data_IF_347457084313
#
_entry.id   IF_347457084313
#
_cell.length_a   1.000
_cell.length_b   1.000
_cell.length_c   1.000
_cell.angle_alpha   90.00
_cell.angle_beta   90.00
_cell.angle_gamma   90.00
#
_symmetry.space_group_name_H-M   'P 1'
#
loop_
_entity.id
_entity.type
_entity.pdbx_description
1 polymer ?
#
# COMPACT_ATOMS: atom_id res chain seq x y z
N UNK A 1 -19.10 -73.93 -11.93
CA UNK A 1 -17.76 -73.31 -11.52
C UNK A 1 -18.42 -71.82 -12.62
N UNK A 2 -19.31 -70.96 -11.90
CA UNK A 2 -19.39 -70.00 -13.38
C UNK A 2 -18.68 -68.49 -11.92
N UNK A 3 -17.70 -67.79 -12.93
CA UNK A 3 -17.07 -66.65 -12.69
C UNK A 3 -17.55 -65.46 -12.89
N UNK A 4 -17.59 -64.71 -11.34
CA UNK A 4 -18.04 -63.41 -11.29
C UNK A 4 -17.03 -62.22 -11.69
N UNK A 5 -17.51 -61.58 -12.45
CA UNK A 5 -16.52 -60.32 -12.93
C UNK A 5 -16.73 -58.94 -12.24
N UNK A 6 -15.96 -58.54 -11.58
CA UNK A 6 -16.31 -57.29 -10.55
C UNK A 6 -15.64 -55.93 -11.79
N UNK A 7 -16.89 -55.24 -11.90
CA UNK A 7 -15.92 -54.59 -12.67
C UNK A 7 -15.55 -53.22 -11.79
N UNK A 8 -14.62 -52.31 -11.47
CA UNK A 8 -13.97 -51.45 -10.93
C UNK A 8 -14.26 -50.29 -11.56
N UNK A 9 -15.15 -49.06 -10.99
CA UNK A 9 -15.02 -48.21 -11.69
C UNK A 9 -13.61 -46.85 -11.74
N UNK A 10 -13.37 -46.03 -12.38
CA UNK A 10 -12.39 -45.44 -13.05
C UNK A 10 -12.87 -44.17 -12.65
N UNK A 11 -12.29 -43.59 -11.31
CA UNK A 11 -12.82 -42.36 -10.73
C UNK A 11 -10.96 -41.53 -11.19
N UNK A 12 -11.60 -40.35 -12.24
CA UNK A 12 -10.22 -39.83 -13.19
C UNK A 12 -10.29 -38.75 -12.09
N UNK A 13 -8.90 -38.14 -11.33
CA UNK A 13 -8.32 -36.85 -10.33
C UNK A 13 -8.46 -36.54 -11.29
N UNK A 14 -9.09 -34.80 -11.61
CA UNK A 14 -8.10 -33.74 -12.12
C UNK A 14 -8.25 -33.16 -11.26
N UNK A 15 -6.24 -32.81 -11.59
CA UNK A 15 -5.96 -32.67 -10.15
C UNK A 15 -5.73 -31.10 -10.99
N UNK A 16 -6.24 -29.88 -10.53
CA UNK A 16 -6.32 -28.60 -10.70
C UNK A 16 -4.99 -27.72 -10.29
N UNK A 17 -3.56 -28.04 -10.74
CA UNK A 17 -2.62 -27.22 -10.18
C UNK A 17 -2.37 -25.90 -10.22
N UNK A 18 -3.26 -25.01 -9.46
CA UNK A 18 -3.36 -23.30 -8.86
C UNK A 18 -1.28 -23.19 -9.21
N UNK A 19 -1.16 -22.64 -10.30
CA UNK A 19 0.18 -22.16 -10.16
C UNK A 19 0.02 -20.81 -9.10
N UNK A 20 0.60 -20.79 -7.91
CA UNK A 20 0.83 -19.26 -7.08
C UNK A 20 2.32 -19.24 -7.59
N UNK A 21 2.28 -18.57 -8.00
CA UNK A 21 3.37 -17.73 -8.45
C UNK A 21 3.71 -16.64 -7.53
N UNK A 22 4.36 -16.89 -6.81
CA UNK A 22 5.50 -16.27 -5.27
C UNK A 22 5.84 -15.00 -6.22
N UNK A 23 4.76 -13.94 -5.14
CA UNK A 23 4.92 -12.26 -6.13
C UNK A 23 6.14 -11.94 -5.22
N UNK A 24 6.89 -12.28 -5.83
CA UNK A 24 8.24 -11.13 -5.00
C UNK A 24 7.67 -9.97 -4.79
N UNK A 25 8.28 -9.58 -3.67
CA UNK A 25 7.57 -8.05 -2.74
C UNK A 25 9.11 -7.08 -4.06
N UNK A 26 8.14 -6.44 -5.12
CA UNK A 26 8.87 -4.93 -5.44
C UNK A 26 9.92 -4.51 -4.67
N UNK A 27 11.23 -4.51 -4.23
CA UNK A 27 11.69 -2.88 -3.64
C UNK A 27 12.00 -1.86 -4.50
N UNK A 28 12.13 -0.83 -3.60
CA UNK A 28 11.94 0.28 -4.50
C UNK A 28 12.67 0.62 -5.87
N UNK A 29 12.44 1.07 -6.90
CA UNK A 29 12.83 1.82 -7.98
C UNK A 29 13.50 2.88 -8.28
N UNK A 30 14.28 3.41 -9.66
CA UNK A 30 14.49 4.76 -9.40
C UNK A 30 13.21 5.71 -9.18
N UNK A 31 13.04 6.82 -9.19
CA UNK A 31 12.62 7.85 -8.53
C UNK A 31 11.31 8.03 -9.72
N UNK A 32 11.95 8.46 -10.98
CA UNK A 32 10.56 8.20 -12.25
C UNK A 32 10.00 7.43 -12.73
N UNK A 33 10.22 6.39 -12.28
CA UNK A 33 9.36 4.91 -12.57
C UNK A 33 8.82 4.42 -11.44
N UNK A 34 9.32 4.65 -10.13
CA UNK A 34 8.20 4.51 -8.73
C UNK A 34 7.32 5.33 -8.87
N UNK A 35 7.21 6.85 -8.82
CA UNK A 35 6.15 7.86 -8.87
C UNK A 35 5.66 7.32 -10.12
N UNK A 36 6.00 6.84 -11.15
CA UNK A 36 4.80 6.46 -12.61
C UNK A 36 4.21 5.88 -12.25
N UNK A 37 4.47 4.62 -10.83
CA UNK A 37 3.84 3.52 -10.82
C UNK A 37 3.34 3.40 -9.73
N UNK A 38 3.19 4.02 -8.56
CA UNK A 38 2.55 4.51 -7.92
C UNK A 38 1.52 5.29 -8.33
N UNK A 39 1.04 6.21 -8.80
CA UNK A 39 0.62 7.04 -9.50
C UNK A 39 -0.51 6.38 -10.25
N UNK A 40 0.17 4.98 -11.18
CA UNK A 40 -1.10 4.36 -12.00
C UNK A 40 -1.67 3.71 -10.52
N UNK A 41 -1.16 2.95 -9.90
CA UNK A 41 -1.64 1.82 -9.13
C UNK A 41 -2.78 2.59 -8.07
N UNK A 42 -2.76 4.02 -7.83
CA UNK A 42 -3.69 4.98 -6.75
C UNK A 42 -4.60 5.45 -7.63
N UNK A 43 -4.20 5.72 -8.73
CA UNK A 43 -5.23 6.62 -10.26
C UNK A 43 -4.88 7.65 -9.26
N UNK A 44 -3.43 8.08 -9.00
CA UNK A 44 -3.55 9.45 -8.85
C UNK A 44 -4.07 10.43 -9.58
N UNK A 45 -4.80 11.27 -9.35
CA UNK A 45 -5.76 12.41 -9.98
C UNK A 45 -4.91 13.85 -10.25
N UNK A 46 -4.16 14.48 -9.51
CA UNK A 46 -3.54 15.26 -10.18
C UNK A 46 -2.06 14.98 -9.40
N UNK A 47 -1.03 14.56 -9.89
CA UNK A 47 0.25 14.33 -9.28
C UNK A 47 1.44 15.74 -9.47
N UNK A 48 2.06 15.79 -8.65
CA UNK A 48 3.18 17.30 -8.68
C UNK A 48 4.42 16.70 -8.35
N UNK A 49 5.48 17.04 -9.32
CA UNK A 49 7.11 16.98 -8.89
C UNK A 49 6.85 18.28 -8.00
N UNK A 50 7.63 18.55 -6.75
CA UNK A 50 8.20 19.90 -6.27
C UNK A 50 9.77 19.65 -6.14
N UNK A 51 10.44 20.88 -6.35
CA UNK A 51 11.76 20.81 -6.30
C UNK A 51 11.92 22.23 -5.54
N UNK A 52 12.96 21.62 -4.72
CA UNK A 52 13.66 22.87 -3.64
C UNK A 52 14.80 22.78 -3.83
N UNK A 53 15.35 23.89 -3.98
CA UNK A 53 17.05 23.85 -4.22
C UNK A 53 17.82 23.34 -2.91
N UNK A 54 18.51 22.15 -3.42
CA UNK A 54 19.15 21.76 -2.06
C UNK A 54 19.09 20.86 -1.43
N UNK A 55 17.62 20.75 -1.82
CA UNK A 55 16.83 19.44 -1.36
C UNK A 55 16.54 18.09 -2.48
N UNK A 56 16.43 16.81 -2.26
CA UNK A 56 15.96 15.91 -3.32
C UNK A 56 14.55 16.36 -3.85
N UNK A 57 14.24 15.53 -5.04
CA UNK A 57 12.44 16.02 -5.75
C UNK A 57 11.87 15.35 -4.38
N UNK A 58 10.92 15.72 -4.62
CA UNK A 58 9.57 15.06 -3.65
C UNK A 58 8.37 15.00 -4.76
N UNK A 59 7.80 13.76 -5.04
CA UNK A 59 6.54 13.00 -5.96
C UNK A 59 5.37 13.99 -4.70
N UNK A 60 4.21 14.34 -5.16
CA UNK A 60 3.14 14.28 -4.10
C UNK A 60 2.06 13.94 -4.73
N UNK A 61 0.56 12.88 -4.28
CA UNK A 61 -0.40 13.00 -5.05
C UNK A 61 -1.31 13.30 -3.56
N UNK A 62 -1.98 14.13 -4.10
CA UNK A 62 -3.18 14.36 -3.15
C UNK A 62 -4.54 13.81 -3.30
N UNK A 63 -5.33 13.45 -2.81
CA UNK A 63 -7.01 13.14 -2.99
C UNK A 63 -7.87 14.49 -3.24
N UNK A 64 -8.57 14.62 -4.31
CA UNK A 64 -9.03 16.39 -3.61
C UNK A 64 -10.47 16.01 -2.88
N UNK A 65 -10.75 17.35 -2.47
CA UNK A 65 -12.20 17.77 -1.98
C UNK A 65 -11.62 18.21 -0.71
N UNK A 66 -11.02 16.93 0.42
CA UNK A 66 -10.64 18.07 1.92
C UNK A 66 -9.33 17.69 2.22
N UNK A 67 -8.80 16.83 1.13
CA UNK A 67 -7.17 17.29 1.17
C UNK A 67 -6.27 16.38 2.07
N UNK A 68 -7.43 15.32 2.58
CA UNK A 68 -7.45 14.57 3.53
C UNK A 68 -6.05 13.24 3.23
N UNK A 69 -6.50 12.64 2.28
CA UNK A 69 -5.46 11.50 2.23
C UNK A 69 -4.33 12.19 1.03
N UNK A 70 -2.97 11.61 1.03
CA UNK A 70 -1.69 12.14 0.49
C UNK A 70 -0.99 11.15 0.50
N UNK A 71 -0.13 10.89 -0.36
CA UNK A 71 1.06 9.82 -1.11
C UNK A 71 2.21 11.08 -1.26
N UNK A 72 3.45 10.42 -0.92
CA UNK A 72 4.44 11.43 -0.97
C UNK A 72 5.62 10.10 -1.14
N UNK A 73 6.12 10.39 -2.43
CA UNK A 73 8.00 9.84 -2.46
C UNK A 73 8.72 10.76 -2.64
N UNK A 74 9.88 9.96 -2.19
CA UNK A 74 10.77 11.29 -1.79
C UNK A 74 11.86 10.40 -2.30
N UNK A 75 12.83 11.51 -3.29
CA UNK A 75 14.11 10.51 -3.88
C UNK A 75 15.27 10.35 -2.62
N UNK A 76 16.29 9.74 -3.62
CA UNK A 76 17.17 10.04 -2.65
C UNK A 76 18.57 11.57 -3.33
N UNK A 77 19.23 11.64 -2.46
CA UNK A 77 19.75 12.94 -2.43
C UNK A 77 20.67 13.15 -4.02
N UNK A 78 20.66 12.03 -4.47
CA UNK A 78 21.39 12.74 -5.90
C UNK A 78 20.13 12.09 -6.89
N UNK A 79 18.68 11.95 -6.63
CA UNK A 79 17.86 11.54 -7.11
C UNK A 79 17.45 10.81 -7.91
N UNK A 80 18.46 9.36 -8.40
CA UNK A 80 18.31 8.38 -8.73
C UNK A 80 17.79 7.42 -7.88
N UNK A 81 17.49 7.29 -7.01
CA UNK A 81 16.67 6.21 -6.12
C UNK A 81 15.25 7.12 -5.45
N UNK A 82 14.72 5.80 -4.77
CA UNK A 82 13.83 6.70 -3.66
C UNK A 82 14.07 5.93 -2.24
N UNK A 83 14.04 7.40 -1.31
CA UNK A 83 14.84 7.20 -0.12
C UNK A 83 13.18 6.35 0.85
N UNK A 84 12.36 7.10 0.55
CA UNK A 84 10.71 6.25 1.28
C UNK A 84 9.81 6.96 0.39
N UNK A 85 8.76 6.05 0.27
CA UNK A 85 7.08 6.65 0.12
C UNK A 85 6.39 6.41 1.49
N UNK A 86 5.81 7.26 1.63
CA UNK A 86 4.79 7.67 2.62
C UNK A 86 3.30 8.10 2.36
N UNK A 87 2.26 7.18 2.43
CA UNK A 87 0.63 7.46 2.78
C UNK A 87 0.24 7.97 4.05
N UNK A 88 -0.53 9.31 4.29
CA UNK A 88 -0.87 9.39 5.24
C UNK A 88 -2.33 9.87 4.89
N UNK A 89 -3.39 9.81 5.98
CA UNK A 89 -4.57 10.28 6.13
C UNK A 89 -4.69 10.95 7.50
N UNK A 90 -4.98 12.12 7.29
CA UNK A 90 -5.75 13.27 8.18
C UNK A 90 -6.99 13.07 8.87
N UNK A 91 -7.01 11.81 9.48
CA UNK A 91 -8.47 11.55 10.26
C UNK A 91 -9.25 12.39 10.97
N UNK A 92 -9.69 12.90 10.32
CA UNK A 92 -10.91 14.07 10.96
C UNK A 92 -11.70 13.96 12.01
N UNK A 93 -11.52 13.61 13.40
CA UNK A 93 -12.43 13.17 14.25
C UNK A 93 -13.82 14.06 14.61
N UNK A 94 -13.66 15.38 13.95
CA UNK A 94 -14.66 16.39 14.09
C UNK A 94 -14.96 17.17 13.02
N UNK A 95 -15.95 17.24 12.25
CA UNK A 95 -16.89 17.94 11.39
C UNK A 95 -16.72 19.38 11.36
N UNK A 96 -15.39 19.40 10.13
CA UNK A 96 -15.05 20.92 9.77
C UNK A 96 -15.55 21.27 8.21
N UNK A 97 -16.76 20.63 8.17
CA UNK A 97 -17.50 21.27 6.89
C UNK A 97 -17.15 19.77 5.71
N UNK A 98 -16.50 18.82 5.94
CA UNK A 98 -16.66 17.92 4.88
C UNK A 98 -17.02 16.57 5.49
N UNK A 99 -17.49 16.06 7.05
CA UNK A 99 -17.56 14.93 7.18
C UNK A 99 -16.92 14.63 8.41
N UNK A 100 -17.04 13.50 9.37
CA UNK A 100 -15.65 13.01 9.97
C UNK A 100 -15.55 11.91 9.53
N UNK A 101 -14.56 11.21 9.84
CA UNK A 101 -13.49 10.31 8.88
C UNK A 101 -13.58 10.71 7.07
N UNK A 102 -13.35 11.66 6.76
CA UNK A 102 -13.20 11.60 5.37
C UNK A 102 -12.64 11.10 5.02
N UNK A 103 -12.89 10.50 3.49
CA UNK A 103 -11.98 9.84 2.76
C UNK A 103 -11.48 8.60 3.43
N UNK A 104 -12.03 8.24 4.48
CA UNK A 104 -11.44 6.68 4.99
C UNK A 104 -11.43 5.74 3.63
N UNK A 105 -12.14 5.59 3.40
CA UNK A 105 -12.51 3.94 2.07
C UNK A 105 -11.36 4.51 1.32
N UNK A 106 -10.84 6.00 0.82
CA UNK A 106 -10.09 6.13 0.25
C UNK A 106 -8.56 5.96 0.40
N UNK A 107 -8.21 6.56 1.69
CA UNK A 107 -7.19 5.75 2.35
C UNK A 107 -7.09 4.35 2.69
N UNK A 108 -8.11 3.63 2.70
CA UNK A 108 -7.92 2.11 3.00
C UNK A 108 -7.05 1.97 1.63
N UNK A 109 -7.89 1.67 0.49
CA UNK A 109 -7.43 1.50 -0.74
C UNK A 109 -6.63 1.65 -1.00
N UNK A 110 -5.96 2.72 -1.11
CA UNK A 110 -4.57 3.78 -1.48
C UNK A 110 -3.50 2.57 -0.89
N UNK A 111 -3.53 2.47 0.74
CA UNK A 111 -3.19 1.96 1.79
C UNK A 111 -3.00 0.24 1.22
N UNK A 112 -3.96 -0.20 1.16
CA UNK A 112 -4.51 -1.81 0.35
C UNK A 112 -3.31 -1.77 -0.93
N UNK A 113 -3.41 -0.79 -2.10
CA UNK A 113 -2.89 -1.20 -3.20
C UNK A 113 -1.13 -0.88 -3.09
N UNK A 114 -1.00 0.15 -2.14
CA UNK A 114 0.51 0.18 -1.77
C UNK A 114 0.76 -1.02 -0.91
N UNK A 115 0.16 -1.78 0.06
CA UNK A 115 0.95 -2.54 0.84
C UNK A 115 1.23 -4.00 -0.51
N UNK A 116 -0.05 -4.23 -1.12
CA UNK A 116 -0.17 -5.38 -2.48
C UNK A 116 1.70 -5.28 -3.44
N UNK A 117 1.66 -3.70 -3.25
CA UNK A 117 3.35 -3.55 -4.17
C UNK A 117 4.24 -4.40 -3.29
N UNK A 118 4.17 -3.30 -2.68
CA UNK A 118 5.37 -3.85 -1.06
C UNK A 118 6.00 -4.78 -0.43
N UNK A 119 4.20 -5.15 -0.26
CA UNK A 119 4.90 -6.54 0.87
C UNK A 119 3.62 -7.54 0.55
N UNK A 120 3.08 -8.29 -0.08
CA UNK A 120 1.96 -8.59 -0.83
C UNK A 120 1.48 -9.95 0.21
N UNK A 121 2.59 -10.24 0.61
CA UNK A 121 2.04 -11.12 2.05
C UNK A 121 1.78 -10.79 3.13
N UNK A 122 1.48 -9.30 3.33
CA UNK A 122 1.34 -8.66 4.46
C UNK A 122 0.36 -7.92 4.22
N UNK A 123 -0.50 -7.89 3.10
CA UNK A 123 -1.28 -6.53 3.04
C UNK A 123 -2.71 -6.46 4.41
N UNK A 124 -3.08 -7.91 5.25
CA UNK A 124 -4.02 -7.30 5.49
C UNK A 124 -3.32 -7.00 7.23
N UNK A 125 -2.29 -7.00 7.61
CA UNK A 125 -0.99 -6.57 8.61
C UNK A 125 -1.01 -5.37 8.26
N UNK A 126 -0.91 -4.60 7.73
CA UNK A 126 -0.93 -3.32 7.32
C UNK A 126 -2.05 -2.76 7.19
N UNK A 127 -3.42 -3.24 6.52
CA UNK A 127 -4.36 -2.80 6.84
C UNK A 127 -5.35 -2.40 8.09
N UNK A 128 -4.59 -3.59 9.14
CA UNK A 128 -5.11 -3.61 10.54
C UNK A 128 -4.15 -2.61 11.33
N UNK A 129 -2.96 -2.41 10.96
CA UNK A 129 -1.98 -1.87 11.62
C UNK A 129 -2.72 -0.11 11.13
N UNK A 130 -2.89 0.19 9.87
CA UNK A 130 -3.51 1.53 9.70
C UNK A 130 -4.69 1.39 10.58
N UNK A 131 -5.46 1.08 10.23
CA UNK A 131 -7.07 0.79 11.11
C UNK A 131 -6.67 1.17 12.51
N UNK A 132 -5.72 0.10 13.34
CA UNK A 132 -5.56 0.19 14.75
C UNK A 132 -5.28 1.81 15.38
N UNK A 133 -4.39 1.87 16.53
CA UNK A 133 -3.84 3.37 16.84
C UNK A 133 -2.30 3.20 17.84
N UNK A 134 -2.10 2.28 17.35
CA UNK A 134 -0.32 1.42 17.87
C UNK A 134 0.81 1.82 16.77
N UNK A 135 1.57 2.41 16.80
CA UNK A 135 2.57 2.30 15.81
C UNK A 135 3.35 0.88 15.80
N UNK A 136 3.41 0.42 14.40
CA UNK A 136 3.28 -0.84 14.49
C UNK A 136 4.78 -0.53 13.28
N UNK A 137 5.78 -1.83 13.35
CA UNK A 137 6.61 -1.92 12.20
C UNK A 137 6.32 -3.35 11.50
N UNK A 138 6.58 -3.69 10.29
CA UNK A 138 5.89 -4.76 9.79
C UNK A 138 7.12 -4.92 8.19
N UNK A 139 7.93 -5.90 8.97
CA UNK A 139 8.73 -6.40 7.80
C UNK A 139 8.16 -7.12 6.91
N UNK A 140 8.71 -6.51 5.58
CA UNK A 140 8.30 -6.84 4.34
C UNK A 140 9.73 -8.05 3.31
N UNK A 141 9.21 -8.57 2.00
CA UNK A 141 10.35 -8.39 1.79
C UNK A 141 11.05 -7.57 1.05
N UNK A 142 12.52 -7.58 1.55
CA UNK A 142 13.36 -5.77 0.89
C UNK A 142 12.65 -4.45 0.82
N UNK A 143 11.52 -4.48 1.88
CA UNK A 143 11.18 -3.79 2.49
C UNK A 143 10.74 -3.64 4.31
N UNK A 144 10.96 -2.46 4.34
CA UNK A 144 10.10 -1.86 6.24
C UNK A 144 8.95 -0.75 6.14
N UNK A 145 7.80 -1.54 6.31
CA UNK A 145 6.65 -0.83 6.44
C UNK A 145 6.26 -0.57 7.88
N UNK A 146 6.58 1.02 8.21
CA UNK A 146 6.39 1.45 9.42
C UNK A 146 5.38 2.32 9.47
N UNK A 147 3.95 1.72 10.88
CA UNK A 147 2.59 2.67 10.69
C UNK A 147 2.91 3.28 11.86
N UNK A 148 2.55 4.68 11.97
CA UNK A 148 2.65 5.68 13.12
C UNK A 148 1.08 5.91 13.24
N UNK A 149 0.69 6.75 14.31
CA UNK A 149 -0.60 7.04 14.88
C UNK A 149 -0.20 8.15 15.97
N UNK A 150 -0.51 9.67 15.63
CA UNK A 150 -0.92 10.43 16.44
C UNK A 150 -2.29 11.30 16.95
N UNK A 151 -2.60 11.04 17.69
CA UNK A 151 -4.25 11.46 18.34
C UNK A 151 -4.00 13.23 18.41
N UNK A 152 -4.50 13.70 17.42
CA UNK A 152 -4.70 15.27 17.55
C UNK A 152 -5.81 15.74 18.28
N UNK A 153 -6.48 17.07 18.70
CA UNK A 153 -7.83 17.75 18.86
C UNK A 153 -8.66 17.48 17.79
N UNK A 154 -8.53 17.22 16.83
CA UNK A 154 -9.36 17.37 15.51
C UNK A 154 -9.57 16.28 15.02
N UNK A 155 -7.95 16.40 14.65
CA UNK A 155 -7.42 15.27 13.66
C UNK A 155 -6.38 14.03 14.06
N UNK A 156 -6.85 12.94 13.91
CA UNK A 156 -5.82 11.59 14.33
C UNK A 156 -4.54 11.88 12.86
N UNK A 157 -3.44 11.80 13.40
CA UNK A 157 -2.84 11.56 11.80
C UNK A 157 -2.36 10.24 11.62
N UNK A 158 -2.80 9.14 10.61
CA UNK A 158 -1.99 8.12 10.36
C UNK A 158 -1.57 8.15 9.26
N UNK A 159 -0.08 7.36 9.55
CA UNK A 159 0.59 7.57 8.79
C UNK A 159 1.60 5.98 8.39
N UNK A 160 1.95 5.53 7.23
CA UNK A 160 3.10 4.40 6.53
C UNK A 160 4.13 5.16 5.86
N UNK A 161 4.73 5.06 6.30
CA UNK A 161 6.20 4.82 5.81
C UNK A 161 6.88 3.42 5.00
N UNK A 162 7.42 3.24 3.76
CA UNK A 162 8.10 2.61 3.62
C UNK A 162 9.28 3.10 3.17
N UNK A 163 10.28 1.78 3.34
CA UNK A 163 11.72 2.32 2.98
C UNK A 163 12.32 0.89 2.85
N UNK A 164 13.52 1.42 1.59
CA UNK A 164 13.72 0.17 1.44
C UNK A 164 14.44 -0.98 2.76
#
# INVERSE_FOLDING_TARGET
>A
MDTISKKLPLFVLISITLCIGAANAAGLKNFADETREISNIIKCPDSKIMKTEGLPDLWGCIFPGADAVKVFVNASDDNASVSNVKIMWNDWTQDTGYGVHIDKEIAEAWVSALATKYAPEKVAEVLDAFRGKTDTVIEGDGVHVKYTYFKGPAIDERLITITP
#
